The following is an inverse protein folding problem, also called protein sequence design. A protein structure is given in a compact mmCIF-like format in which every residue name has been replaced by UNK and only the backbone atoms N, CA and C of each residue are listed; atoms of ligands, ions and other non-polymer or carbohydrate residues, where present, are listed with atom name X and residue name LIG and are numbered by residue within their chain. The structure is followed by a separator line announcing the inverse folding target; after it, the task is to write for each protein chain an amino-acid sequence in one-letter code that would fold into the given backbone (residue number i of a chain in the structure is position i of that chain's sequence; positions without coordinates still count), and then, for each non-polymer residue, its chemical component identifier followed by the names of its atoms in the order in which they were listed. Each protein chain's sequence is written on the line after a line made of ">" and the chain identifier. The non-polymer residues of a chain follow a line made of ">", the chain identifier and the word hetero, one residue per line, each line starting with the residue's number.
data_IF_201979082271
#
_entry.id   IF_201979082271
#
_cell.length_a   1.000
_cell.length_b   1.000
_cell.length_c   1.000
_cell.angle_alpha   90.00
_cell.angle_beta   90.00
_cell.angle_gamma   90.00
#
_symmetry.space_group_name_H-M   'P 1'
#
loop_
_entity.id
_entity.type
_entity.pdbx_description
1 polymer ?
#
# COMPACT_ATOMS: atom_id res chain seq x y z
N UNK A 1 -29.08 11.00 -37.80
CA UNK A 1 -29.21 11.32 -36.12
C UNK A 1 -28.73 10.23 -35.05
N UNK A 2 -28.73 8.69 -35.11
CA UNK A 2 -28.33 7.89 -34.16
C UNK A 2 -26.49 7.90 -34.15
N UNK A 3 -25.85 8.49 -35.26
CA UNK A 3 -24.38 8.54 -35.05
C UNK A 3 -23.42 9.94 -34.98
N UNK A 4 -24.45 10.44 -34.24
CA UNK A 4 -23.75 11.88 -33.56
C UNK A 4 -23.91 11.49 -32.19
N UNK A 5 -24.86 10.48 -31.29
CA UNK A 5 -24.99 10.91 -30.35
C UNK A 5 -24.27 9.67 -28.91
N UNK A 6 -23.90 8.99 -30.06
CA UNK A 6 -23.31 8.03 -29.38
C UNK A 6 -21.97 8.53 -28.31
N UNK A 7 -21.07 9.99 -29.41
CA UNK A 7 -19.86 10.29 -28.89
C UNK A 7 -19.77 11.34 -28.22
N UNK A 8 -21.30 11.82 -28.20
CA UNK A 8 -21.67 13.57 -27.00
C UNK A 8 -22.10 12.38 -25.81
N UNK A 9 -22.93 10.86 -25.85
CA UNK A 9 -23.15 10.49 -24.58
C UNK A 9 -21.71 10.03 -23.69
N UNK A 10 -20.87 9.86 -24.60
CA UNK A 10 -19.94 9.37 -24.29
C UNK A 10 -18.20 10.37 -22.96
N UNK A 11 -18.83 11.65 -23.60
CA UNK A 11 -18.04 12.83 -23.24
C UNK A 11 -18.70 12.92 -22.32
N UNK A 12 -20.25 13.11 -22.08
CA UNK A 12 -21.09 13.41 -20.89
C UNK A 12 -20.83 12.60 -19.76
N UNK A 13 -20.50 11.00 -20.37
CA UNK A 13 -20.26 10.00 -19.26
C UNK A 13 -18.74 10.32 -18.33
N UNK A 14 -17.90 10.65 -19.52
CA UNK A 14 -16.82 10.86 -18.60
C UNK A 14 -16.58 12.46 -18.11
N UNK A 15 -17.21 12.84 -18.31
CA UNK A 15 -17.32 14.20 -17.50
C UNK A 15 -18.40 14.31 -16.32
N UNK A 16 -18.90 13.45 -15.95
CA UNK A 16 -20.02 12.90 -15.02
C UNK A 16 -19.11 12.10 -13.83
N UNK A 17 -18.47 11.03 -14.35
CA UNK A 17 -17.56 10.42 -13.71
C UNK A 17 -15.96 11.30 -12.92
N UNK A 18 -15.72 12.05 -13.87
CA UNK A 18 -14.63 12.70 -13.52
C UNK A 18 -15.32 13.94 -12.29
N UNK A 19 -16.66 14.31 -12.49
CA UNK A 19 -17.16 15.13 -11.67
C UNK A 19 -16.89 14.85 -10.15
N UNK A 20 -17.60 13.29 -10.39
CA UNK A 20 -18.30 12.33 -8.81
C UNK A 20 -16.39 12.48 -8.18
N UNK A 21 -15.49 12.34 -9.02
CA UNK A 21 -14.28 12.14 -8.75
C UNK A 21 -13.85 13.28 -7.56
N UNK A 22 -13.96 14.29 -8.59
CA UNK A 22 -13.49 15.61 -7.84
C UNK A 22 -14.32 16.15 -6.96
N UNK A 23 -15.82 15.31 -6.41
CA UNK A 23 -17.19 15.84 -5.49
C UNK A 23 -15.88 14.67 -4.44
N UNK A 24 -15.91 13.56 -4.60
CA UNK A 24 -15.08 13.02 -3.34
C UNK A 24 -13.76 13.23 -2.72
N UNK A 25 -13.12 14.40 -3.40
CA UNK A 25 -12.02 14.74 -3.02
C UNK A 25 -12.64 15.73 -1.96
N UNK A 26 -13.71 16.77 -2.50
CA UNK A 26 -13.92 17.78 -1.41
C UNK A 26 -14.67 17.58 -0.55
N UNK A 27 -15.51 16.14 -0.16
CA UNK A 27 -16.76 15.87 0.36
C UNK A 27 -16.35 14.05 0.90
N UNK A 28 -15.43 14.18 1.97
CA UNK A 28 -14.91 12.81 2.51
C UNK A 28 -15.90 11.99 2.88
N UNK A 29 -17.06 12.55 3.48
CA UNK A 29 -18.42 11.56 3.37
C UNK A 29 -18.93 10.58 2.21
N UNK A 30 -18.49 11.14 1.24
CA UNK A 30 -18.91 10.86 0.27
C UNK A 30 -18.37 9.84 -0.57
N UNK A 31 -16.64 9.61 -0.36
CA UNK A 31 -15.21 8.95 -0.49
C UNK A 31 -15.42 8.16 0.99
N UNK A 32 -16.36 7.94 1.96
CA UNK A 32 -16.49 7.23 3.25
C UNK A 32 -17.01 6.27 2.93
N UNK A 33 -18.78 6.99 2.50
CA UNK A 33 -19.49 6.00 1.89
C UNK A 33 -19.58 5.10 0.65
N UNK A 34 -18.05 5.45 -0.74
CA UNK A 34 -17.72 4.67 -1.46
C UNK A 34 -16.64 3.71 -0.61
N UNK A 35 -16.31 3.77 0.15
CA UNK A 35 -15.38 2.77 0.87
C UNK A 35 -16.11 1.88 1.79
N UNK A 36 -16.69 2.06 2.32
CA UNK A 36 -17.87 0.48 3.24
C UNK A 36 -18.60 0.15 2.46
N UNK A 37 -19.45 1.23 1.21
CA UNK A 37 -20.57 0.30 0.56
C UNK A 37 -21.27 0.24 -0.76
N UNK A 38 -19.67 0.58 -1.67
CA UNK A 38 -19.80 0.09 -2.61
C UNK A 38 -17.95 -0.89 -3.79
N UNK A 39 -16.82 0.00 -2.82
CA UNK A 39 -15.40 -0.43 -2.97
C UNK A 39 -15.30 -1.76 -2.73
N UNK A 40 -15.97 -2.54 -1.08
CA UNK A 40 -16.12 -4.15 -0.83
C UNK A 40 -16.44 -5.30 -1.70
N UNK A 41 -17.89 -4.49 -2.74
CA UNK A 41 -17.98 -5.37 -3.73
C UNK A 41 -17.13 -5.56 -4.97
N UNK A 42 -17.01 -4.08 -5.21
CA UNK A 42 -16.25 -3.91 -6.31
C UNK A 42 -14.92 -4.52 -6.51
N UNK A 43 -14.26 -4.17 -5.37
CA UNK A 43 -12.86 -5.21 -5.21
C UNK A 43 -12.88 -6.96 -5.19
N UNK A 44 -13.83 -7.11 -4.22
CA UNK A 44 -14.48 -8.70 -4.35
C UNK A 44 -14.48 -9.67 -5.97
N UNK A 45 -15.43 -8.07 -6.84
CA UNK A 45 -15.72 -8.57 -7.87
C UNK A 45 -14.46 -8.94 -8.71
N UNK A 46 -13.61 -7.82 -8.86
CA UNK A 46 -12.59 -7.25 -9.71
C UNK A 46 -11.17 -8.79 -9.48
N UNK A 47 -10.69 -8.58 -7.82
CA UNK A 47 -10.08 -9.73 -7.40
C UNK A 47 -10.92 -11.24 -7.70
N UNK A 48 -11.60 -11.50 -8.15
CA UNK A 48 -12.35 -12.51 -8.53
C UNK A 48 -11.81 -12.97 -9.71
N UNK A 49 -12.16 -12.06 -10.65
CA UNK A 49 -11.63 -11.88 -12.26
C UNK A 49 -10.36 -12.25 -11.92
N UNK A 50 -9.81 -11.29 -11.40
CA UNK A 50 -8.15 -11.42 -11.22
C UNK A 50 -7.73 -13.35 -10.93
N UNK A 51 -7.84 -13.34 -10.09
CA UNK A 51 -7.75 -15.09 -9.27
C UNK A 51 -7.57 -16.03 -9.91
N UNK A 52 -8.48 -15.80 -11.41
CA UNK A 52 -8.12 -17.03 -12.38
C UNK A 52 -6.80 -16.91 -12.94
N UNK A 53 -6.14 -15.90 -13.24
CA UNK A 53 -5.12 -16.04 -13.92
C UNK A 53 -3.59 -15.68 -13.22
N UNK A 54 -2.90 -16.47 -13.23
CA UNK A 54 -1.84 -17.35 -12.50
C UNK A 54 -0.83 -15.76 -13.16
N UNK A 55 -1.18 -15.25 -13.48
CA UNK A 55 -0.18 -13.87 -13.42
C UNK A 55 -1.05 -12.44 -13.30
N UNK A 56 -0.21 -11.59 -13.18
CA UNK A 56 -1.04 -9.65 -13.14
C UNK A 56 -1.48 -9.17 -14.23
N UNK A 57 -3.09 -9.15 -13.70
CA UNK A 57 -3.95 -8.22 -14.68
C UNK A 57 -3.20 -6.92 -14.91
N UNK A 58 -2.85 -6.74 -13.97
CA UNK A 58 -2.49 -5.12 -13.75
C UNK A 58 -1.32 -4.97 -14.62
N UNK A 59 0.08 -5.49 -14.47
CA UNK A 59 1.15 -5.40 -15.39
C UNK A 59 0.70 -5.65 -16.83
N UNK A 60 -0.18 -6.66 -17.20
CA UNK A 60 -0.85 -6.87 -18.17
C UNK A 60 -1.29 -5.50 -19.41
N UNK A 61 -2.53 -5.02 -18.44
CA UNK A 61 -2.99 -3.87 -18.47
C UNK A 61 -2.00 -2.58 -18.60
N UNK A 62 -1.03 -2.11 -17.91
CA UNK A 62 0.08 -1.24 -18.37
C UNK A 62 0.70 -1.55 -19.31
N UNK A 63 1.29 -3.02 -19.65
CA UNK A 63 1.94 -3.00 -20.91
C UNK A 63 0.87 -2.57 -21.93
N UNK A 64 -0.44 -3.37 -22.05
CA UNK A 64 -0.86 -3.34 -23.29
C UNK A 64 -1.70 -1.61 -23.37
N UNK A 65 -1.43 -0.67 -22.57
CA UNK A 65 -1.61 0.87 -22.54
C UNK A 65 -0.53 1.93 -23.06
N UNK A 66 0.55 0.75 -22.53
CA UNK A 66 2.29 1.72 -23.32
C UNK A 66 2.25 1.47 -24.61
N UNK A 67 2.17 -0.14 -25.22
CA UNK A 67 1.83 -0.10 -26.48
C UNK A 67 0.93 0.33 -27.36
N UNK A 68 -0.03 0.64 -27.13
CA UNK A 68 -1.59 1.47 -27.63
C UNK A 68 -0.92 3.04 -27.87
N UNK A 69 -0.09 3.28 -26.81
CA UNK A 69 0.67 4.65 -26.70
C UNK A 69 1.27 4.91 -27.87
N UNK A 70 2.30 4.26 -27.99
CA UNK A 70 2.82 4.04 -28.94
C UNK A 70 2.09 3.59 -30.54
N UNK A 71 1.85 2.62 -30.63
CA UNK A 71 1.30 2.30 -31.87
C UNK A 71 0.07 2.88 -32.38
N UNK A 72 -0.61 3.61 -31.81
CA UNK A 72 -1.29 3.86 -32.25
C UNK A 72 -1.20 5.23 -33.03
N UNK A 73 -0.55 6.29 -32.34
CA UNK A 73 0.05 7.51 -33.38
C UNK A 73 0.43 6.74 -34.31
N UNK A 74 1.09 6.40 -34.51
CA UNK A 74 1.45 5.54 -35.94
C UNK A 74 1.21 5.10 -37.06
N UNK A 75 0.44 4.11 -36.62
CA UNK A 75 -1.20 3.79 -37.46
C UNK A 75 -2.08 4.86 -37.78
N UNK A 76 -2.33 5.66 -36.95
CA UNK A 76 -3.15 6.79 -37.15
C UNK A 76 -2.56 7.93 -38.40
N UNK A 77 -1.13 8.12 -38.45
CA UNK A 77 -0.80 9.21 -39.22
C UNK A 77 -0.37 8.60 -40.18
N UNK A 78 0.23 7.40 -40.54
CA UNK A 78 0.12 6.26 -41.73
C UNK A 78 -1.24 6.85 -42.32
N UNK A 79 -2.46 6.73 -41.65
CA UNK A 79 -3.86 6.67 -42.47
C UNK A 79 -3.59 8.65 -42.29
N UNK A 80 -3.31 9.37 -42.72
CA UNK A 80 -3.09 10.90 -42.81
C UNK A 80 -4.08 11.38 -41.69
N UNK A 81 -4.32 10.68 -40.40
CA UNK A 81 -5.06 11.77 -39.47
C UNK A 81 -4.39 12.59 -38.95
N UNK A 82 -4.97 13.84 -38.60
CA UNK A 82 -4.27 14.77 -37.78
C UNK A 82 -3.75 14.49 -36.40
N UNK A 83 -2.63 15.48 -35.71
CA UNK A 83 -2.37 15.43 -34.79
C UNK A 83 -2.81 15.93 -33.70
N UNK A 84 -3.78 16.83 -33.70
CA UNK A 84 -4.97 17.31 -33.19
C UNK A 84 -6.23 16.02 -32.43
N UNK A 85 -6.49 15.36 -34.01
CA UNK A 85 -7.40 13.87 -33.56
C UNK A 85 -6.48 12.63 -32.86
N UNK A 86 -5.08 12.38 -33.09
CA UNK A 86 -4.47 11.51 -32.45
C UNK A 86 -4.53 11.69 -30.52
N UNK A 87 -3.86 12.69 -30.75
CA UNK A 87 -3.78 13.50 -29.20
C UNK A 87 -4.55 13.39 -28.38
N UNK A 88 -6.27 13.91 -29.03
CA UNK A 88 -7.19 14.06 -28.16
C UNK A 88 -7.64 12.60 -27.92
N UNK A 89 -7.34 11.26 -29.03
CA UNK A 89 -7.84 9.74 -28.34
C UNK A 89 -6.46 9.21 -27.69
N UNK A 90 -5.45 9.99 -27.65
CA UNK A 90 -4.32 9.79 -26.27
C UNK A 90 -5.00 10.06 -24.83
N UNK A 91 -5.93 11.66 -24.74
CA UNK A 91 -6.07 12.40 -23.73
C UNK A 91 -7.61 11.51 -23.01
N UNK A 92 -8.10 11.03 -23.99
CA UNK A 92 -9.34 10.51 -23.56
C UNK A 92 -8.71 9.43 -23.10
N UNK A 93 -7.86 8.14 -23.76
CA UNK A 93 -7.81 7.50 -23.26
C UNK A 93 -6.94 7.07 -21.65
N UNK A 94 -6.16 8.43 -21.59
CA UNK A 94 -5.91 8.52 -20.26
C UNK A 94 -7.13 8.86 -19.30
N UNK A 95 -7.68 9.50 -19.45
CA UNK A 95 -8.91 9.91 -18.90
C UNK A 95 -10.08 8.84 -18.53
N UNK A 96 -10.07 8.11 -19.61
CA UNK A 96 -10.46 6.73 -19.03
C UNK A 96 -9.80 5.93 -17.86
N UNK A 97 -8.61 5.69 -17.72
CA UNK A 97 -7.81 5.23 -17.04
C UNK A 97 -7.64 6.10 -15.76
N UNK A 98 -7.51 7.41 -15.56
CA UNK A 98 -7.46 7.53 -14.84
C UNK A 98 -8.53 7.54 -13.71
N UNK A 99 -10.33 7.53 -14.66
CA UNK A 99 -11.27 7.43 -13.78
C UNK A 99 -11.39 5.86 -13.38
N UNK A 100 -10.69 4.83 -14.16
CA UNK A 100 -10.98 3.10 -13.52
C UNK A 100 -10.09 3.18 -12.78
N UNK A 101 -8.84 4.05 -12.33
CA UNK A 101 -7.81 3.99 -11.34
C UNK A 101 -8.48 4.34 -9.86
N UNK A 102 -9.39 5.57 -10.27
CA UNK A 102 -10.31 5.99 -8.74
C UNK A 102 -11.20 5.43 -8.67
N UNK A 103 -12.03 4.99 -9.49
CA UNK A 103 -13.52 4.11 -9.28
C UNK A 103 -12.99 2.52 -8.51
N UNK A 104 -12.20 2.25 -9.26
CA UNK A 104 -11.43 0.94 -9.08
C UNK A 104 -11.02 0.57 -7.49
N UNK A 105 -10.30 1.99 -7.00
CA UNK A 105 -9.74 1.84 -5.51
C UNK A 105 -9.38 3.39 -5.35
N UNK A 106 -8.93 3.95 -6.40
CA UNK A 106 -8.07 5.29 -5.82
C UNK A 106 -8.93 6.78 -4.91
N UNK A 107 -10.41 6.19 -5.00
CA UNK A 107 -11.25 7.08 -3.88
C UNK A 107 -10.94 6.77 -2.51
N UNK A 108 -10.41 5.91 -1.91
CA UNK A 108 -10.15 5.28 -0.65
C UNK A 108 -9.09 6.37 -0.28
N UNK A 109 -8.13 6.96 -0.86
CA UNK A 109 -7.71 8.43 -0.67
C UNK A 109 -8.33 9.38 -0.32
N UNK A 110 -9.83 9.99 -0.15
CA UNK A 110 -10.36 10.71 0.61
C UNK A 110 -11.02 10.72 1.27
N UNK A 111 -11.78 9.39 1.71
CA UNK A 111 -12.19 8.55 2.85
C UNK A 111 -11.68 9.73 4.22
N UNK A 112 -12.70 9.23 5.42
CA UNK A 112 -11.71 9.91 6.84
C UNK A 112 -10.70 8.53 6.82
N UNK A 113 -9.69 9.64 7.49
CA UNK A 113 -8.51 9.31 8.40
C UNK A 113 -8.29 8.21 9.09
N UNK A 114 -7.93 7.53 10.00
CA UNK A 114 -8.20 5.98 10.66
C UNK A 114 -8.33 7.01 12.16
N UNK A 115 -8.02 8.14 12.27
CA UNK A 115 -8.52 8.70 13.86
C UNK A 115 -9.59 9.13 13.72
N UNK A 116 -10.36 10.08 12.87
CA UNK A 116 -11.94 10.18 12.71
C UNK A 116 -12.74 8.98 12.58
N UNK A 117 -12.28 7.77 12.27
CA UNK A 117 -13.19 6.36 11.70
C UNK A 117 -12.88 5.79 13.42
N UNK A 118 -12.04 5.99 14.02
CA UNK A 118 -12.08 5.20 15.11
C UNK A 118 -12.50 6.25 16.52
N UNK A 119 -13.15 7.63 16.03
CA UNK A 119 -13.18 8.60 17.23
C UNK A 119 -12.57 8.82 18.07
N UNK A 120 -11.20 8.99 17.22
CA UNK A 120 -9.92 9.21 18.63
C UNK A 120 -9.18 10.47 17.79
N UNK A 121 -8.75 11.30 19.11
CA UNK A 121 -7.87 12.39 18.46
C UNK A 121 -6.52 12.16 18.58
N UNK A 122 -5.31 12.77 17.84
CA UNK A 122 -4.47 12.04 17.23
C UNK A 122 -3.83 12.36 18.64
N UNK A 123 -2.21 11.35 19.08
CA UNK A 123 -1.79 12.04 20.28
C UNK A 123 -0.96 12.87 19.77
N UNK A 124 -0.90 13.71 20.99
CA UNK A 124 0.40 15.20 21.01
C UNK A 124 0.89 14.55 20.88
N UNK A 125 2.40 15.30 20.67
CA UNK A 125 3.81 14.86 21.19
C UNK A 125 3.81 15.04 22.87
N UNK A 126 4.11 13.75 23.34
CA UNK A 126 4.42 13.01 24.90
C UNK A 126 5.96 12.56 24.59
N UNK A 127 7.18 12.98 25.06
CA UNK A 127 8.22 12.00 25.36
C UNK A 127 8.33 11.15 26.26
N UNK A 128 7.32 11.31 27.54
CA UNK A 128 7.31 9.86 27.93
C UNK A 128 6.30 8.74 27.76
N UNK A 129 5.25 9.23 26.84
CA UNK A 129 4.69 7.98 26.21
C UNK A 129 5.77 7.61 25.51
N UNK A 130 6.06 8.20 24.29
CA UNK A 130 7.38 7.68 23.48
C UNK A 130 8.06 6.72 24.11
N UNK A 131 8.82 7.47 25.49
CA UNK A 131 9.71 6.06 25.94
C UNK A 131 9.25 5.09 26.24
N UNK A 132 7.97 5.06 27.37
CA UNK A 132 7.30 3.77 27.59
C UNK A 132 6.76 2.95 26.21
N UNK A 133 6.40 3.22 25.24
CA UNK A 133 6.69 2.66 23.88
C UNK A 133 7.90 1.87 23.70
N UNK A 134 8.66 2.99 23.65
CA UNK A 134 10.21 2.10 23.51
C UNK A 134 10.62 0.92 23.96
N UNK A 135 9.92 1.11 25.16
CA UNK A 135 10.27 -0.04 26.27
C UNK A 135 9.40 -0.98 25.88
N UNK A 136 8.58 -0.94 26.08
CA UNK A 136 7.21 -2.03 25.29
C UNK A 136 7.54 -2.73 24.46
N UNK A 137 7.91 -1.88 23.04
CA UNK A 137 8.30 -2.30 21.76
C UNK A 137 9.63 -2.94 21.92
N UNK A 138 10.34 -2.79 22.50
CA UNK A 138 11.67 -3.45 22.86
C UNK A 138 11.69 -4.78 23.22
N UNK A 139 11.13 -4.62 24.44
CA UNK A 139 11.03 -6.13 25.25
C UNK A 139 9.89 -7.04 24.19
N UNK A 140 8.58 -6.69 23.49
CA UNK A 140 8.36 -7.25 22.80
C UNK A 140 8.73 -8.29 21.46
N UNK A 141 9.70 -7.05 20.98
CA UNK A 141 10.37 -7.60 19.80
C UNK A 141 11.56 -8.36 20.18
N UNK A 142 12.20 -8.26 21.45
CA UNK A 142 13.37 -9.34 21.62
C UNK A 142 12.22 -11.01 22.20
N UNK A 143 11.33 -10.62 22.75
CA UNK A 143 10.56 -11.52 23.10
C UNK A 143 9.94 -12.44 21.92
N UNK A 144 9.78 -11.62 20.57
CA UNK A 144 9.14 -12.37 19.48
C UNK A 144 10.72 -12.92 18.59
N UNK A 145 11.56 -12.91 18.95
CA UNK A 145 12.74 -13.28 18.00
C UNK A 145 12.54 -14.93 18.03
N UNK A 146 12.66 -15.29 16.82
CA UNK A 146 12.72 -16.71 16.81
C UNK A 146 14.11 -16.93 15.35
N UNK A 147 14.48 -17.70 15.54
CA UNK A 147 15.48 -18.07 14.36
C UNK A 147 14.77 -18.92 12.93
N UNK A 148 13.67 -19.66 13.57
CA UNK A 148 12.50 -20.49 12.85
C UNK A 148 11.90 -19.35 11.85
N UNK A 149 12.55 -18.17 11.06
CA UNK A 149 11.62 -17.35 10.12
C UNK A 149 10.78 -17.73 9.12
N UNK A 150 11.00 -19.14 8.57
CA UNK A 150 10.16 -19.33 7.57
C UNK A 150 9.43 -19.91 7.66
N UNK A 151 7.77 -19.90 7.32
CA UNK A 151 6.70 -19.67 7.18
C UNK A 151 5.98 -20.17 5.34
N UNK A 152 5.32 -21.51 5.98
CA UNK A 152 4.40 -22.18 5.13
C UNK A 152 3.29 -20.90 4.31
N UNK A 153 3.88 -20.11 3.47
CA UNK A 153 2.87 -19.11 3.12
C UNK A 153 1.53 -19.12 2.69
N UNK A 154 0.93 -20.62 1.92
CA UNK A 154 -0.38 -20.60 1.96
C UNK A 154 -0.83 -20.33 3.37
N UNK A 155 -0.77 -21.41 4.45
CA UNK A 155 -0.99 -21.26 5.98
C UNK A 155 -1.43 -19.54 6.60
N UNK A 156 0.04 -19.35 6.23
CA UNK A 156 0.34 -17.64 6.61
C UNK A 156 -0.46 -17.27 6.29
N UNK A 157 -0.88 -16.46 4.67
CA UNK A 157 -1.95 -16.12 4.29
C UNK A 157 -2.98 -16.15 4.80
N UNK A 158 -3.72 -17.53 5.40
CA UNK A 158 -5.02 -17.49 5.24
C UNK A 158 -5.10 -16.90 6.99
N UNK A 159 -3.85 -17.25 7.54
CA UNK A 159 -4.17 -17.03 9.19
C UNK A 159 -4.35 -15.52 9.11
N UNK A 160 -3.36 -14.96 8.25
CA UNK A 160 -3.56 -13.31 8.09
C UNK A 160 -4.66 -12.47 8.08
N UNK A 161 -5.73 -13.79 6.95
CA UNK A 161 -7.03 -13.04 6.47
C UNK A 161 -8.28 -13.32 7.43
N UNK A 162 -8.03 -14.41 8.35
CA UNK A 162 -8.76 -15.00 9.21
C UNK A 162 -8.21 -13.82 10.53
N UNK A 163 -7.08 -13.34 10.69
CA UNK A 163 -7.21 -12.21 11.49
C UNK A 163 -7.65 -11.14 11.39
N UNK A 164 -7.47 -10.38 10.05
CA UNK A 164 -7.79 -9.39 9.35
C UNK A 164 -9.99 -9.64 9.43
N UNK A 165 -10.68 -10.95 9.29
CA UNK A 165 -11.87 -10.83 9.38
C UNK A 165 -12.67 -10.57 10.58
N UNK A 166 -11.83 -10.75 11.74
CA UNK A 166 -11.81 -10.64 12.71
C UNK A 166 -11.50 -8.97 13.52
N UNK A 167 -11.00 -8.28 12.72
CA UNK A 167 -11.51 -6.74 12.65
C UNK A 167 -12.60 -5.99 12.95
N UNK A 168 -13.49 -5.13 13.64
CA UNK A 168 -14.70 -4.32 13.83
C UNK A 168 -14.89 -3.98 12.69
N UNK A 169 -15.88 -4.06 12.16
CA UNK A 169 -16.46 -3.71 10.65
C UNK A 169 -16.48 -2.00 10.72
N UNK A 170 -17.00 -1.46 12.09
CA UNK A 170 -16.66 0.19 12.45
C UNK A 170 -15.29 0.63 11.91
N UNK A 171 -13.96 0.10 11.83
CA UNK A 171 -12.50 0.35 10.93
C UNK A 171 -13.09 0.47 9.54
N UNK A 172 -14.04 0.40 9.10
CA UNK A 172 -14.48 0.35 7.84
C UNK A 172 -13.39 -0.24 6.53
N UNK A 173 -12.39 -1.63 6.75
CA UNK A 173 -11.93 -2.35 6.25
C UNK A 173 -12.70 -3.37 5.54
N UNK A 174 -12.55 -3.45 4.04
CA UNK A 174 -13.31 -4.69 3.52
C UNK A 174 -13.19 -5.92 3.81
N UNK A 175 -13.58 -6.90 3.85
CA UNK A 175 -13.43 -8.13 4.29
C UNK A 175 -12.31 -9.38 2.95
N UNK A 176 -10.95 -9.63 3.63
CA UNK A 176 -10.06 -10.59 2.42
C UNK A 176 -11.62 -11.68 1.93
N UNK A 177 -10.95 -11.63 0.85
CA UNK A 177 -11.57 -13.34 0.28
C UNK A 177 -10.32 -14.03 0.48
N UNK A 178 -11.14 -15.70 0.00
CA UNK A 178 -10.44 -17.25 0.39
C UNK A 178 -9.51 -17.12 -1.19
N UNK A 179 -10.13 -16.60 -2.20
CA UNK A 179 -9.29 -16.84 -3.22
C UNK A 179 -8.64 -15.42 -3.72
N UNK A 180 -8.50 -14.40 -3.06
CA UNK A 180 -7.31 -13.38 -3.21
C UNK A 180 -6.06 -14.14 -2.68
N UNK A 181 -4.95 -14.44 -3.35
CA UNK A 181 -3.90 -14.46 -3.29
C UNK A 181 -2.83 -13.49 -3.86
N UNK A 182 -1.41 -13.62 -3.35
CA UNK A 182 -0.54 -12.68 -4.15
C UNK A 182 0.33 -12.79 -5.52
N UNK A 183 0.63 -12.32 -6.08
CA UNK A 183 0.67 -12.27 -7.68
C UNK A 183 2.42 -12.67 -7.35
N UNK A 184 2.92 -13.13 -8.25
CA UNK A 184 4.47 -12.58 -8.54
C UNK A 184 4.81 -11.66 -9.45
N UNK A 185 5.99 -10.72 -9.44
CA UNK A 185 5.87 -9.27 -10.12
C UNK A 185 6.57 -9.85 -11.53
N UNK A 186 6.48 -9.70 -12.82
CA UNK A 186 7.19 -9.89 -13.86
C UNK A 186 8.36 -9.39 -14.29
N UNK A 187 8.80 -8.01 -13.71
CA UNK A 187 10.14 -7.78 -13.86
C UNK A 187 10.45 -7.51 -12.36
N UNK A 188 10.65 -7.85 -11.92
CA UNK A 188 11.39 -8.55 -10.29
C UNK A 188 12.81 -7.79 -9.79
N UNK A 189 13.50 -7.52 -10.89
CA UNK A 189 14.63 -7.21 -10.79
C UNK A 189 14.49 -5.70 -10.89
N UNK A 190 13.54 -4.86 -11.35
CA UNK A 190 13.13 -3.54 -11.45
C UNK A 190 13.00 -3.10 -10.35
N UNK A 191 11.68 -3.67 -9.35
CA UNK A 191 11.10 -3.55 -8.17
C UNK A 191 12.32 -3.74 -7.32
N UNK A 192 13.31 -4.31 -7.04
CA UNK A 192 13.81 -4.43 -5.99
C UNK A 192 14.99 -3.20 -6.22
N UNK A 193 15.03 -3.25 -7.85
CA UNK A 193 15.97 -2.09 -7.70
C UNK A 193 15.50 -0.88 -7.59
N UNK A 194 14.52 -0.32 -7.01
CA UNK A 194 13.75 0.97 -6.92
C UNK A 194 13.15 0.56 -5.57
N UNK A 195 13.52 -0.32 -4.46
CA UNK A 195 13.30 -1.07 -3.08
C UNK A 195 11.53 -0.87 -3.00
N UNK A 196 11.03 -1.42 -4.01
CA UNK A 196 9.62 -1.89 -3.43
C UNK A 196 9.31 -3.30 -3.21
N UNK A 197 8.54 -3.49 -2.13
CA UNK A 197 8.64 -4.98 -1.46
C UNK A 197 7.58 -5.43 -2.35
N UNK A 198 6.18 -5.09 -2.50
CA UNK A 198 5.06 -5.62 -2.26
C UNK A 198 4.51 -4.10 -3.53
N UNK A 199 3.26 -4.49 -3.83
CA UNK A 199 2.62 -3.42 -4.20
C UNK A 199 0.62 -4.16 -4.26
N UNK A 200 0.00 -3.11 -4.43
CA UNK A 200 -1.47 -3.40 -4.84
C UNK A 200 -1.72 -2.86 -6.20
N UNK A 201 -2.65 -3.53 -6.89
CA UNK A 201 -2.62 -3.25 -8.07
C UNK A 201 -4.10 -2.44 -8.22
N UNK A 202 -4.45 -1.74 -8.74
CA UNK A 202 -5.79 -1.15 -8.04
C UNK A 202 -6.88 -1.14 -9.55
N UNK A 203 -6.44 -1.48 -10.43
CA UNK A 203 -7.22 -1.60 -11.65
C UNK A 203 -8.15 -3.28 -11.44
N UNK A 204 -7.37 -4.35 -11.25
CA UNK A 204 -7.81 -5.22 -10.58
C UNK A 204 -7.70 -5.55 -8.82
N UNK A 205 -7.80 -5.34 -8.55
CA UNK A 205 -7.65 -5.21 -6.86
C UNK A 205 -6.74 -6.49 -6.45
N UNK A 206 -5.60 -7.11 -7.18
CA UNK A 206 -4.78 -7.60 -7.16
C UNK A 206 -3.70 -7.47 -6.05
N UNK A 207 -2.79 -8.17 -5.23
CA UNK A 207 -1.75 -7.97 -4.31
C UNK A 207 -0.31 -8.45 -5.32
N UNK A 208 0.38 -7.79 -5.92
CA UNK A 208 2.10 -8.39 -5.75
C UNK A 208 2.94 -8.15 -4.68
N UNK A 209 3.78 -9.22 -4.71
CA UNK A 209 5.07 -9.13 -3.44
C UNK A 209 6.20 -9.89 -4.19
N UNK A 210 7.55 -9.22 -4.07
CA UNK A 210 8.24 -9.30 -4.29
C UNK A 210 8.85 -10.32 -4.16
N UNK A 211 9.72 -11.66 -5.36
CA UNK A 211 10.33 -13.01 -5.20
C UNK A 211 11.14 -12.82 -4.23
N UNK A 212 12.10 -11.39 -3.99
CA UNK A 212 13.15 -11.53 -3.22
C UNK A 212 13.26 -11.10 -1.63
N UNK A 213 11.82 -11.36 -1.54
CA UNK A 213 11.99 -10.70 -0.04
C UNK A 213 12.64 -12.14 1.11
N UNK A 214 12.84 -11.62 2.12
CA UNK A 214 13.43 -12.01 2.98
C UNK A 214 12.46 -12.68 4.16
N UNK A 215 12.64 -14.09 3.96
CA UNK A 215 11.89 -15.11 4.85
C UNK A 215 10.42 -14.18 5.96
N UNK A 216 11.63 -13.10 6.91
CA UNK A 216 11.06 -12.59 8.15
C UNK A 216 10.75 -11.49 7.45
N UNK A 217 10.36 -10.60 6.27
CA UNK A 217 9.86 -9.91 5.70
C UNK A 217 8.47 -10.22 5.10
N UNK A 218 8.03 -11.39 4.82
CA UNK A 218 7.80 -11.88 4.05
C UNK A 218 6.14 -11.60 4.30
N UNK A 219 5.88 -11.91 5.83
CA UNK A 219 4.35 -11.78 6.50
C UNK A 219 3.95 -10.57 6.95
N UNK A 220 4.80 -9.80 7.53
CA UNK A 220 4.99 -8.19 7.44
C UNK A 220 4.15 -6.83 6.08
N UNK A 221 5.15 -7.87 4.97
CA UNK A 221 4.47 -7.10 3.40
C UNK A 221 3.26 -7.90 3.11
N UNK A 222 3.09 -9.30 2.99
CA UNK A 222 1.56 -9.84 2.97
C UNK A 222 0.70 -8.73 3.13
N UNK A 223 0.77 -8.67 4.39
CA UNK A 223 -0.24 -7.96 5.60
C UNK A 223 -0.43 -6.78 5.04
N UNK A 224 0.41 -5.89 5.05
CA UNK A 224 0.67 -4.37 4.36
C UNK A 224 -0.03 -4.40 3.18
N UNK A 225 0.42 -5.25 2.22
CA UNK A 225 -0.08 -5.29 0.94
C UNK A 225 -1.62 -5.86 0.64
N UNK A 226 -1.95 -6.56 1.63
CA UNK A 226 -3.61 -7.01 1.90
C UNK A 226 -4.50 -5.74 2.22
N UNK A 227 -4.06 -4.42 3.25
CA UNK A 227 -4.40 -4.00 4.23
C UNK A 227 -5.21 -2.48 2.84
N UNK A 228 -4.13 -2.51 1.45
CA UNK A 228 -4.91 -1.68 0.77
C UNK A 228 -5.81 -2.52 -0.10
N UNK A 229 -5.50 -3.92 -0.31
CA UNK A 229 -7.01 -4.48 -1.01
C UNK A 229 -7.69 -4.45 0.25
N UNK A 230 -7.69 -4.41 1.09
CA UNK A 230 -8.97 -4.12 2.05
C UNK A 230 -9.52 -2.31 2.10
N UNK A 231 -8.82 -1.50 1.19
CA UNK A 231 -9.46 -0.30 0.74
C UNK A 231 -8.80 0.69 1.98
N UNK A 232 -7.90 0.29 2.58
CA UNK A 232 -6.63 1.13 3.24
C UNK A 232 -5.75 1.57 2.17
N UNK A 233 -5.98 3.47 2.34
CA UNK A 233 -4.73 4.04 1.56
C UNK A 233 -3.58 4.79 1.44
N UNK A 234 -3.78 4.67 3.20
CA UNK A 234 -2.65 5.92 3.40
C UNK A 234 -1.31 4.69 4.47
N UNK A 235 -0.06 5.01 3.86
CA UNK A 235 0.85 3.88 4.01
C UNK A 235 1.52 3.69 5.78
N UNK A 236 0.94 4.52 6.47
CA UNK A 236 1.38 4.89 8.47
C UNK A 236 -0.02 3.59 8.52
N UNK A 237 -1.13 3.78 7.98
CA UNK A 237 -2.15 2.78 8.34
C UNK A 237 -2.13 1.78 8.11
N UNK A 238 -1.69 0.98 6.80
CA UNK A 238 -1.53 -0.08 6.07
C UNK A 238 0.33 -0.83 7.06
N UNK A 239 0.85 -0.01 7.83
CA UNK A 239 2.19 -0.52 8.39
C UNK A 239 1.08 -0.81 9.89
N UNK A 240 0.21 0.11 10.17
CA UNK A 240 -0.59 -0.31 11.45
C UNK A 240 -1.04 -1.53 11.35
N UNK A 241 -2.02 -2.02 10.37
CA UNK A 241 -2.82 -3.14 10.33
C UNK A 241 -1.74 -4.36 10.14
N UNK A 242 -0.41 -3.77 9.25
CA UNK A 242 0.50 -5.23 9.21
C UNK A 242 1.02 -6.05 10.80
N UNK A 243 1.16 -4.60 11.47
CA UNK A 243 1.87 -4.65 12.92
C UNK A 243 0.78 -5.43 13.63
N UNK A 244 -0.26 -5.22 13.71
CA UNK A 244 -1.66 -5.31 14.55
C UNK A 244 -2.08 -6.74 14.10
N UNK A 245 -1.91 -7.00 13.07
CA UNK A 245 -2.69 -8.34 12.49
C UNK A 245 -1.86 -9.68 12.61
N UNK A 246 -0.38 -9.27 12.71
CA UNK A 246 0.43 -10.63 12.53
C UNK A 246 1.43 -10.10 13.81
N UNK A 247 1.34 -9.25 14.85
CA UNK A 247 1.26 -9.53 16.32
C UNK A 247 0.76 -10.50 16.94
N UNK A 248 -0.92 -10.71 16.46
CA UNK A 248 -1.43 -11.61 17.07
C UNK A 248 -1.95 -13.06 16.62
N UNK A 249 -0.84 -13.15 15.75
CA UNK A 249 -0.87 -14.69 14.68
C UNK A 249 -0.51 -15.90 16.67
N UNK A 250 -0.89 -16.82 15.94
CA UNK A 250 -0.06 -17.52 16.74
C UNK A 250 1.41 -18.55 16.58
N UNK A 251 1.56 -17.67 15.52
CA UNK A 251 2.93 -18.48 14.71
C UNK A 251 4.35 -17.53 15.25
N UNK A 252 5.30 -17.84 15.71
CA UNK A 252 6.45 -17.03 16.39
C UNK A 252 6.73 -16.46 15.22
N UNK A 253 7.30 -16.64 13.96
CA UNK A 253 8.07 -16.38 12.26
C UNK A 253 6.81 -14.84 12.31
N UNK A 254 5.47 -15.34 12.09
CA UNK A 254 4.76 -14.04 12.06
C UNK A 254 4.79 -13.07 13.15
N UNK A 255 4.15 -13.28 14.21
CA UNK A 255 4.97 -12.03 15.20
C UNK A 255 5.99 -11.41 14.94
N UNK A 256 7.27 -12.41 15.00
CA UNK A 256 8.52 -11.73 15.08
C UNK A 256 8.87 -10.60 13.56
N UNK A 257 8.11 -11.18 12.67
CA UNK A 257 7.96 -10.66 11.32
C UNK A 257 7.15 -9.20 11.66
N UNK A 258 6.10 -9.29 12.14
CA UNK A 258 5.30 -7.69 13.01
C UNK A 258 6.12 -6.88 13.80
N UNK A 259 6.79 -7.27 14.63
CA UNK A 259 7.86 -6.65 14.99
C UNK A 259 9.28 -5.98 14.15
N UNK A 260 9.47 -7.33 13.66
CA UNK A 260 10.67 -6.80 13.14
C UNK A 260 10.44 -5.96 11.70
N UNK A 261 8.94 -5.47 11.12
CA UNK A 261 8.83 -4.89 10.05
C UNK A 261 8.53 -3.39 10.16
N UNK A 262 8.62 -3.42 11.63
CA UNK A 262 8.21 -1.96 12.15
C UNK A 262 9.39 -1.38 12.80
N UNK A 263 10.17 -2.09 12.57
CA UNK A 263 11.69 -1.64 13.57
C UNK A 263 12.37 -0.61 12.71
N UNK A 264 12.06 -0.37 11.52
CA UNK A 264 12.75 0.98 10.56
C UNK A 264 11.77 2.41 11.19
N UNK A 265 10.76 2.21 11.03
CA UNK A 265 9.90 3.05 11.62
C UNK A 265 10.10 3.53 13.06
N UNK A 266 10.51 2.99 13.79
CA UNK A 266 10.79 3.09 15.30
C UNK A 266 12.22 3.45 15.50
N UNK A 267 13.01 3.29 14.59
CA UNK A 267 14.53 3.71 14.22
C UNK A 267 14.71 5.25 13.93
N UNK A 268 14.06 5.55 13.10
CA UNK A 268 13.53 6.51 12.48
C UNK A 268 12.94 7.68 13.37
N UNK A 269 11.60 7.55 14.16
CA UNK A 269 11.24 8.19 14.68
C UNK A 269 12.14 8.66 16.41
N UNK A 270 12.75 7.54 17.11
CA UNK A 270 13.42 7.03 17.96
C UNK A 270 15.15 8.22 17.41
N UNK A 271 15.51 8.26 16.02
CA UNK A 271 16.68 9.07 15.95
C UNK A 271 16.05 10.59 16.17
N UNK A 272 15.05 10.83 16.12
CA UNK A 272 14.33 12.31 15.89
C UNK A 272 13.71 12.80 17.31
N UNK A 273 13.49 11.88 18.11
CA UNK A 273 13.31 12.37 19.33
C UNK A 273 14.30 12.00 20.41
N UNK A 274 14.83 11.33 20.62
CA UNK A 274 16.26 10.88 21.71
C UNK A 274 17.51 11.75 21.15
N UNK A 275 17.74 11.86 22.61
CA UNK A 275 19.44 12.46 22.10
C UNK A 275 20.23 11.36 21.81
N UNK A 276 21.57 11.43 21.11
CA UNK A 276 22.43 10.51 20.60
C UNK A 276 23.11 9.59 21.40
N UNK A 277 23.14 9.73 22.35
CA UNK A 277 23.52 9.25 23.84
C UNK A 277 22.28 8.56 24.15
N UNK A 278 21.05 8.86 24.86
CA UNK A 278 19.94 7.98 24.62
C UNK A 278 19.41 6.93 23.96
N UNK A 279 19.64 7.42 22.16
CA UNK A 279 19.19 6.40 21.19
C UNK A 279 20.51 5.49 21.05
N UNK A 280 21.93 5.38 21.20
CA UNK A 280 22.80 4.61 21.81
C UNK A 280 22.60 3.55 22.57
N UNK A 281 22.09 4.01 23.56
CA UNK A 281 21.81 3.37 25.16
C UNK A 281 20.97 2.14 24.51
N UNK A 282 19.58 3.25 24.29
CA UNK A 282 18.71 2.11 23.50
C UNK A 282 18.64 1.01 22.58
N UNK A 283 19.48 1.20 21.74
CA UNK A 283 20.13 0.16 20.59
C UNK A 283 20.71 -0.94 21.26
N UNK A 284 21.38 -0.70 22.42
CA UNK A 284 22.24 -2.00 23.60
C UNK A 284 21.02 -2.91 23.81
N UNK A 285 19.72 -2.23 24.19
CA UNK A 285 18.85 -2.93 24.75
C UNK A 285 18.38 -4.07 23.61
N UNK A 286 18.37 -3.69 22.06
CA UNK A 286 17.61 -4.70 21.24
C UNK A 286 18.88 -5.74 21.06
N UNK A 287 17.97 -7.20 21.34
CA UNK A 287 18.53 -8.46 20.85
C UNK A 287 19.29 -8.53 20.31
N UNK A 288 20.69 -8.87 20.26
CA UNK A 288 22.06 -8.46 19.38
C UNK A 288 21.73 -9.54 18.26
N UNK A 289 21.10 -10.64 18.40
CA UNK A 289 20.53 -11.50 17.13
C UNK A 289 19.36 -10.78 15.86
N UNK A 290 18.53 -9.52 16.66
CA UNK A 290 17.54 -9.09 16.26
C UNK A 290 19.09 -7.78 15.22
N UNK A 291 19.88 -7.25 15.68
CA UNK A 291 20.46 -6.17 14.66
C UNK A 291 21.24 -6.99 14.05
N UNK A 292 21.87 -7.94 13.57
CA UNK A 292 22.10 -8.73 12.80
C UNK A 292 21.21 -8.98 11.82
N UNK A 293 20.17 -9.59 11.83
CA UNK A 293 19.27 -9.75 10.86
C UNK A 293 18.71 -8.26 10.56
N UNK A 294 18.30 -7.23 11.04
CA UNK A 294 18.12 -6.09 10.29
C UNK A 294 19.62 -5.64 9.52
N UNK A 295 20.77 -5.41 9.88
CA UNK A 295 21.78 -5.15 9.06
C UNK A 295 22.05 -6.12 8.15
N UNK A 296 21.76 -7.45 8.03
CA UNK A 296 22.03 -8.25 6.71
C UNK A 296 20.91 -7.87 6.15
N UNK A 297 19.55 -6.90 6.22
CA UNK A 297 18.28 -7.29 5.36
C UNK A 297 18.71 -5.71 4.99
N UNK A 298 19.99 -4.45 5.44
CA UNK A 298 20.13 -3.39 4.97
C UNK A 298 20.89 -3.45 3.67
N UNK A 299 22.20 -4.79 4.24
CA UNK A 299 23.12 -5.13 3.38
C UNK A 299 22.28 -5.85 1.70
N UNK A 300 21.36 -6.50 2.51
CA UNK A 300 20.97 -6.69 0.96
C UNK A 300 20.06 -6.52 0.28
N UNK A 301 19.52 -5.68 0.48
CA UNK A 301 18.89 -4.90 -0.05
C UNK A 301 19.52 -3.49 -0.78
N UNK A 302 20.13 -3.13 -0.58
CA UNK A 302 21.48 -2.22 -0.53
C UNK A 302 22.61 -3.01 -2.10
N UNK A 303 22.39 -4.04 -1.61
CA UNK A 303 23.17 -4.60 -3.31
C UNK A 303 22.15 -4.33 -4.61
N UNK A 304 20.88 -4.57 -4.18
CA UNK A 304 19.88 -4.90 -5.16
C UNK A 304 19.23 -3.23 -5.42
N UNK A 305 19.89 -2.38 -4.82
CA UNK A 305 19.13 -1.20 -4.83
C UNK A 305 19.72 -0.49 -6.12
N UNK A 306 18.93 0.44 -7.26
CA UNK A 306 19.89 1.33 -8.00
C UNK A 306 19.16 2.85 -7.60
N UNK A 307 20.34 3.22 -7.44
CA UNK A 307 20.51 4.87 -6.75
C UNK A 307 19.86 5.78 -7.81
N UNK A 308 20.00 5.98 -9.04
CA UNK A 308 19.10 6.57 -10.02
C UNK A 308 17.89 5.88 -10.26
N UNK A 309 17.70 4.86 -10.65
CA UNK A 309 16.12 4.14 -10.86
C UNK A 309 15.17 4.74 -9.36
N UNK A 310 15.41 4.02 -8.33
CA UNK A 310 15.17 4.42 -7.09
C UNK A 310 14.78 5.97 -6.46
N UNK A 311 15.82 6.91 -6.83
CA UNK A 311 15.52 8.42 -6.55
C UNK A 311 14.10 9.08 -7.56
N UNK A 312 14.39 8.56 -8.57
CA UNK A 312 13.50 8.93 -9.55
C UNK A 312 11.88 8.69 -9.25
N UNK A 313 11.97 6.93 -9.00
CA UNK A 313 11.11 6.38 -8.32
C UNK A 313 10.26 6.84 -7.38
N UNK A 314 11.26 7.35 -6.19
CA UNK A 314 10.82 8.19 -5.02
C UNK A 314 10.36 9.43 -5.09
N UNK A 315 10.71 10.51 -6.45
CA UNK A 315 10.30 11.98 -6.45
C UNK A 315 8.97 11.60 -7.15
N UNK A 316 8.69 10.97 -8.12
CA UNK A 316 7.60 10.66 -8.83
C UNK A 316 6.34 9.90 -7.43
N UNK A 317 6.89 9.01 -6.80
CA UNK A 317 5.87 8.45 -6.38
C UNK A 317 5.34 9.55 -5.00
N UNK A 318 6.32 10.43 -4.65
CA UNK A 318 6.36 11.58 -3.71
C UNK A 318 5.11 12.47 -4.01
N UNK A 319 5.44 13.16 -5.19
CA UNK A 319 4.59 13.46 -6.01
C UNK A 319 2.91 12.90 -5.90
N UNK A 320 2.53 11.99 -6.32
CA UNK A 320 1.88 10.87 -6.27
C UNK A 320 1.12 10.75 -4.61
N UNK A 321 1.67 10.62 -3.78
CA UNK A 321 1.26 10.65 -2.28
C UNK A 321 0.59 11.89 -2.09
N UNK A 322 1.38 13.32 -2.29
CA UNK A 322 1.00 14.38 -2.20
C UNK A 322 -0.74 14.78 -2.76
N UNK A 323 -0.30 14.42 -4.05
CA UNK A 323 -1.01 14.45 -4.89
C UNK A 323 -2.78 13.90 -4.28
N UNK A 324 -2.72 13.17 -3.87
CA UNK A 324 -4.03 11.66 -3.47
C UNK A 324 -4.21 12.41 -2.00
N UNK A 325 -3.79 13.42 -1.45
CA UNK A 325 -4.12 13.68 -0.12
C UNK A 325 -3.07 13.32 1.08
N UNK A 326 -2.33 13.03 0.76
CA UNK A 326 -1.21 12.83 1.38
C UNK A 326 0.21 13.69 1.66
N UNK A 327 0.23 14.57 2.66
CA UNK A 327 0.41 15.80 2.31
C UNK A 327 2.44 15.32 2.97
N UNK A 328 2.27 14.47 3.45
CA UNK A 328 4.06 14.17 4.26
C UNK A 328 4.52 13.13 3.40
N UNK A 329 3.84 13.07 2.24
CA UNK A 329 4.71 11.93 0.97
C UNK A 329 4.75 10.56 1.45
N UNK A 330 6.23 10.39 1.63
CA UNK A 330 7.00 9.36 2.02
C UNK A 330 7.29 9.03 3.55
N UNK A 331 6.96 10.59 4.23
CA UNK A 331 7.67 10.71 5.50
C UNK A 331 6.32 10.00 6.04
N UNK A 332 5.01 9.88 5.74
CA UNK A 332 3.56 8.93 5.91
C UNK A 332 4.12 7.45 6.68
N UNK A 333 5.04 6.98 6.22
CA UNK A 333 5.57 5.58 6.60
C UNK A 333 5.69 5.38 7.65
N UNK A 334 6.48 6.80 8.39
CA UNK A 334 7.13 6.70 9.89
C UNK A 334 6.26 7.07 11.17
N UNK A 335 4.82 7.73 10.15
CA UNK A 335 3.57 8.32 10.94
C UNK A 335 2.55 7.23 11.82
N UNK A 336 3.35 5.60 11.26
CA UNK A 336 2.78 4.76 12.15
C UNK A 336 2.88 4.54 13.33
N UNK A 337 4.34 5.27 14.28
CA UNK A 337 4.21 5.55 15.34
C UNK A 337 3.54 6.24 16.30
N UNK A 338 3.03 7.64 15.93
CA UNK A 338 1.91 8.21 15.85
C UNK A 338 0.15 7.40 15.74
N UNK A 339 0.24 6.44 14.90
CA UNK A 339 -1.09 6.06 14.96
C UNK A 339 -0.98 4.71 15.97
N UNK A 340 -0.12 4.21 16.91
CA UNK A 340 0.30 3.71 17.67
C UNK A 340 -0.04 4.02 19.17
N UNK A 341 0.52 4.98 19.25
CA UNK A 341 0.26 5.64 20.75
C UNK A 341 -0.70 6.37 20.88
N UNK A 342 -1.91 6.75 19.00
CA UNK A 342 -3.27 7.27 19.80
C UNK A 342 -3.84 6.31 19.80
N UNK A 343 -3.76 4.96 20.00
CA UNK A 343 -4.44 3.61 19.84
C UNK A 343 -4.43 2.73 20.80
N UNK A 344 -3.15 3.05 21.20
CA UNK A 344 -2.86 1.32 21.91
C UNK A 344 -2.26 1.66 23.25
N UNK A 345 -2.29 3.02 23.68
CA UNK A 345 -1.66 3.79 24.85
C UNK A 345 -2.87 3.99 25.62
N UNK A 346 -3.81 3.61 25.22
CA UNK A 346 -5.47 3.83 25.98
C UNK A 346 -5.57 2.82 26.66
#
# INVERSE_FOLDING_TARGET
>A
MKTKLLPILRYIVLALLLLCIVLCRFFPVMAEGYACHIYPWLSAALSAIASVFPFSLEEVLVVVIILWMIIYPFLKRRKKKSWRFIVGREVELLAWVYIWFYLGWGLNYFRYDIYRRMEVEPAGYDEQAFHRFLVSYTDSLNQSYTAEVKTDPERMQQEIKEIYRQVPSMYGLALPQDYQHPKQVWFNPLYSGVGVLGYMGPFFAESQLNEELLPVQLPFTYAHELSHLLGVSNEAEANYWAYRVCRSSKRSAVRYSAYFGLLPYVLVNASSVLTEEEFREWIKTIRPEVVKDYEYKRMYWNERYSTLLGEMQNKIYNLFLKGNNIPSGRKNYAEVIGILLSLEEK
#
